data_IF_496357939939
#
_entry.id   IF_496357939939
#
_cell.length_a   1.000
_cell.length_b   1.000
_cell.length_c   1.000
_cell.angle_alpha   90.00
_cell.angle_beta   90.00
_cell.angle_gamma   90.00
#
_symmetry.space_group_name_H-M   'P 1'
#
loop_
_entity.id
_entity.type
_entity.pdbx_description
1 polymer ?
#
# COMPACT_ATOMS: atom_id res chain seq x y z
N UNK A 1 -4.99 -14.04 -23.25
CA UNK A 1 -6.30 -13.88 -23.48
C UNK A 1 -6.53 -12.76 -24.30
N UNK A 2 -7.29 -12.29 -25.15
CA UNK A 2 -7.51 -10.95 -25.83
C UNK A 2 -8.13 -9.95 -25.14
N UNK A 3 -7.49 -9.15 -24.44
CA UNK A 3 -8.13 -8.01 -23.20
C UNK A 3 -9.12 -7.25 -23.49
N UNK A 4 -10.40 -8.23 -24.30
CA UNK A 4 -11.78 -7.49 -24.83
C UNK A 4 -12.26 -8.37 -24.48
N UNK A 5 -13.51 -8.33 -23.78
CA UNK A 5 -14.65 -9.29 -24.17
C UNK A 5 -15.45 -9.42 -25.79
N UNK A 6 -15.59 -10.42 -26.41
CA UNK A 6 -16.49 -10.80 -27.72
C UNK A 6 -17.18 -9.72 -27.76
N UNK A 7 -17.77 -9.15 -26.62
CA UNK A 7 -19.00 -7.91 -26.82
C UNK A 7 -18.28 -6.41 -27.03
N UNK A 8 -16.88 -6.87 -26.00
CA UNK A 8 -16.59 -5.49 -26.59
C UNK A 8 -15.72 -5.31 -27.84
N UNK A 9 -15.44 -6.38 -28.42
CA UNK A 9 -15.05 -6.09 -29.66
C UNK A 9 -16.04 -6.05 -30.94
N UNK A 10 -17.35 -6.78 -30.61
CA UNK A 10 -18.52 -6.31 -31.08
C UNK A 10 -19.34 -4.96 -31.46
N UNK A 11 -19.23 -4.45 -30.66
CA UNK A 11 -19.54 -3.17 -30.32
C UNK A 11 -18.53 -1.76 -31.02
N UNK A 12 -17.47 -2.26 -30.89
CA UNK A 12 -16.36 -1.40 -31.37
C UNK A 12 -15.91 -1.81 -33.38
N UNK A 13 -16.69 -3.09 -33.47
CA UNK A 13 -16.57 -3.37 -35.00
C UNK A 13 -18.07 -2.17 -35.52
N UNK A 14 -19.06 -2.68 -34.81
CA UNK A 14 -20.33 -2.10 -34.92
C UNK A 14 -20.32 -0.37 -35.36
N UNK A 15 -19.29 0.42 -34.12
CA UNK A 15 -19.44 1.99 -34.51
C UNK A 15 -18.57 2.18 -35.74
N UNK A 16 -18.91 3.21 -36.55
CA UNK A 16 -18.55 3.35 -38.12
C UNK A 16 -17.21 4.52 -37.62
N UNK A 17 -17.17 4.55 -36.69
CA UNK A 17 -16.28 5.57 -36.70
C UNK A 17 -14.44 4.69 -35.91
N UNK A 18 -14.22 3.09 -35.39
CA UNK A 18 -13.38 2.86 -35.21
C UNK A 18 -12.42 1.80 -36.27
N UNK A 19 -11.61 2.23 -37.01
CA UNK A 19 -11.01 1.14 -37.63
C UNK A 19 -10.07 -0.22 -37.52
N UNK A 20 -10.52 -1.23 -38.04
CA UNK A 20 -9.65 -2.32 -37.93
C UNK A 20 -8.29 -2.06 -37.58
N UNK A 21 -7.34 -0.89 -38.02
CA UNK A 21 -6.28 -0.63 -37.52
C UNK A 21 -5.99 0.19 -36.38
N UNK A 22 -6.96 0.88 -35.84
CA UNK A 22 -7.40 1.43 -34.36
C UNK A 22 -7.29 0.27 -33.58
N UNK A 23 -8.00 -0.65 -33.65
CA UNK A 23 -8.56 -1.80 -33.01
C UNK A 23 -7.02 -2.62 -32.42
N UNK A 24 -6.27 -2.72 -34.09
CA UNK A 24 -4.82 -3.95 -33.47
C UNK A 24 -4.05 -3.25 -32.74
N UNK A 25 -3.90 -1.56 -33.39
CA UNK A 25 -3.02 -0.89 -32.15
C UNK A 25 -3.35 -1.03 -31.20
N UNK A 26 -4.46 -0.97 -30.47
CA UNK A 26 -4.82 -1.14 -28.96
C UNK A 26 -4.72 -2.36 -28.96
N UNK A 27 -4.87 -2.91 -29.47
CA UNK A 27 -4.72 -4.57 -28.47
C UNK A 27 -3.03 -4.99 -28.76
N UNK A 28 -2.11 -4.45 -29.71
CA UNK A 28 -0.74 -4.45 -29.74
C UNK A 28 -0.39 -3.38 -28.64
N UNK A 29 -1.11 -2.37 -27.90
CA UNK A 29 -0.52 -1.77 -26.94
C UNK A 29 -1.05 -2.71 -25.54
N UNK A 30 -2.31 -3.08 -25.49
CA UNK A 30 -2.46 -4.16 -24.21
C UNK A 30 -1.61 -4.95 -24.23
N UNK A 31 -0.87 -6.29 -25.24
CA UNK A 31 0.06 -6.99 -25.24
C UNK A 31 1.09 -6.44 -24.76
N UNK A 32 1.54 -5.54 -25.15
CA UNK A 32 2.92 -4.61 -24.36
C UNK A 32 2.99 -4.69 -23.42
N UNK A 33 1.99 -3.90 -22.66
CA UNK A 33 1.65 -3.75 -20.97
C UNK A 33 1.62 -4.90 -20.25
N UNK A 34 1.16 -5.86 -20.75
CA UNK A 34 0.96 -7.29 -20.16
C UNK A 34 2.00 -7.60 -20.63
N UNK A 35 2.88 -7.67 -21.50
CA UNK A 35 4.51 -7.67 -21.52
C UNK A 35 5.77 -7.52 -20.48
N UNK A 36 5.74 -6.34 -20.42
CA UNK A 36 6.24 -5.54 -19.47
C UNK A 36 5.84 -6.02 -18.11
N UNK A 37 4.50 -5.72 -17.96
CA UNK A 37 4.08 -6.53 -16.36
C UNK A 37 4.83 -8.05 -15.79
N UNK A 38 4.43 -8.92 -17.00
CA UNK A 38 5.12 -10.05 -16.92
C UNK A 38 6.76 -10.14 -16.73
N UNK A 39 7.57 -9.26 -17.41
CA UNK A 39 8.97 -9.67 -17.28
C UNK A 39 9.18 -8.58 -16.16
N UNK A 40 8.22 -7.55 -15.62
CA UNK A 40 8.66 -6.76 -14.17
C UNK A 40 8.56 -7.84 -12.96
N UNK A 41 7.44 -8.90 -13.43
CA UNK A 41 7.48 -9.96 -12.19
C UNK A 41 8.13 -11.08 -12.30
N UNK A 42 8.66 -11.47 -13.65
CA UNK A 42 9.59 -12.32 -13.50
C UNK A 42 11.30 -11.89 -13.47
N UNK A 43 11.53 -10.75 -13.53
CA UNK A 43 12.65 -10.00 -12.70
C UNK A 43 12.80 -9.94 -11.48
N UNK A 44 11.49 -10.06 -10.49
CA UNK A 44 11.41 -9.78 -9.31
C UNK A 44 11.60 -11.47 -8.44
N UNK A 45 10.91 -12.10 -9.40
CA UNK A 45 10.92 -13.64 -9.27
C UNK A 45 12.47 -13.99 -9.18
N UNK A 46 13.68 -13.58 -10.34
CA UNK A 46 14.59 -14.24 -10.20
C UNK A 46 15.86 -13.11 -9.23
N UNK A 47 15.33 -11.69 -8.64
CA UNK A 47 16.02 -11.58 -7.65
C UNK A 47 15.83 -12.28 -6.27
N UNK A 48 14.51 -12.59 -6.05
CA UNK A 48 14.06 -13.42 -4.86
C UNK A 48 14.78 -14.69 -4.86
N UNK A 49 15.24 -15.15 -5.98
CA UNK A 49 15.74 -16.63 -6.42
C UNK A 49 16.90 -16.80 -5.90
N UNK A 50 18.07 -15.26 -6.80
CA UNK A 50 19.10 -14.97 -5.79
C UNK A 50 19.55 -14.95 -4.34
N UNK A 51 18.39 -14.01 -3.98
CA UNK A 51 18.41 -13.92 -2.47
C UNK A 51 19.01 -14.93 -1.29
N UNK A 52 17.30 -15.82 -2.02
CA UNK A 52 17.18 -17.10 -1.55
C UNK A 52 18.29 -18.09 -1.52
N UNK A 53 19.22 -18.17 -2.45
CA UNK A 53 20.48 -19.16 -2.94
C UNK A 53 21.74 -18.56 -1.88
N UNK A 54 21.46 -17.07 -1.75
CA UNK A 54 22.82 -16.68 -1.12
C UNK A 54 22.39 -16.77 0.74
N UNK A 55 21.35 -16.76 1.34
CA UNK A 55 20.56 -16.51 2.80
C UNK A 55 20.97 -18.21 3.35
N UNK A 56 20.88 -19.26 2.66
CA UNK A 56 21.15 -20.62 3.13
C UNK A 56 20.01 -21.47 4.18
N UNK A 57 19.11 -20.27 4.32
CA UNK A 57 17.42 -20.49 5.01
C UNK A 57 17.10 -19.38 5.06
N UNK A 58 15.76 -19.65 4.04
CA UNK A 58 14.48 -18.53 4.51
C UNK A 58 13.13 -19.31 3.93
N UNK A 59 12.63 -19.30 5.42
CA UNK A 59 11.42 -19.63 5.35
C UNK A 59 10.51 -18.66 4.23
N UNK A 60 9.24 -19.55 4.45
CA UNK A 60 8.08 -18.88 3.29
C UNK A 60 8.05 -17.78 3.78
N UNK A 61 7.88 -17.17 5.12
CA UNK A 61 7.81 -15.71 5.60
C UNK A 61 8.66 -14.85 5.20
N UNK A 62 10.12 -15.22 5.00
CA UNK A 62 11.21 -14.13 4.42
C UNK A 62 11.01 -14.47 3.25
N UNK A 63 10.52 -15.06 2.39
CA UNK A 63 10.14 -14.69 0.46
C UNK A 63 9.07 -13.84 0.36
N UNK A 64 7.69 -13.80 1.47
CA UNK A 64 7.15 -12.91 1.59
C UNK A 64 7.08 -11.54 2.14
N UNK A 65 7.88 -11.61 2.88
CA UNK A 65 8.63 -10.18 3.51
C UNK A 65 9.31 -9.09 2.39
N UNK A 66 10.49 -10.64 1.65
CA UNK A 66 11.27 -9.56 -0.01
C UNK A 66 10.12 -9.40 -0.60
N UNK A 67 9.09 -10.11 -1.46
CA UNK A 67 8.12 -9.46 -2.07
C UNK A 67 7.52 -8.46 -1.72
N UNK A 68 7.26 -8.55 -0.54
CA UNK A 68 6.37 -7.07 0.15
C UNK A 68 7.90 -5.99 0.34
N UNK A 69 8.70 -6.05 0.56
CA UNK A 69 9.93 -5.02 0.30
C UNK A 69 9.76 -4.62 -1.26
N UNK A 70 10.16 -5.63 -2.23
CA UNK A 70 10.58 -5.14 -3.45
C UNK A 70 9.00 -4.11 -4.37
N UNK A 71 8.28 -4.48 -3.67
CA UNK A 71 6.84 -4.56 -4.41
C UNK A 71 6.29 -2.57 -3.58
N UNK A 72 6.37 -2.80 -2.13
CA UNK A 72 7.18 -1.43 -1.50
C UNK A 72 7.99 -0.53 -2.24
N UNK A 73 8.70 -0.74 -2.75
CA UNK A 73 10.17 -0.24 -3.46
C UNK A 73 9.44 0.53 -4.94
N UNK A 74 8.74 -0.53 -5.57
CA UNK A 74 8.06 0.38 -6.77
C UNK A 74 7.00 1.15 -6.29
N UNK A 75 6.31 1.12 -5.67
CA UNK A 75 5.05 1.68 -5.45
C UNK A 75 5.82 3.43 -4.37
N UNK A 76 6.96 3.37 -3.52
CA UNK A 76 7.62 4.23 -3.38
C UNK A 76 8.48 5.06 -4.13
N UNK A 77 9.26 4.53 -4.91
CA UNK A 77 9.94 5.00 -5.88
C UNK A 77 9.32 6.00 -6.70
N UNK A 78 7.74 6.23 -6.93
CA UNK A 78 7.12 6.95 -7.80
C UNK A 78 6.62 8.23 -6.47
N UNK A 79 6.97 8.11 -5.01
CA UNK A 79 6.22 8.91 -4.26
C UNK A 79 7.38 9.66 -2.75
N UNK A 80 8.57 8.97 -3.56
CA UNK A 80 9.68 9.09 -1.99
C UNK A 80 10.92 9.78 -3.18
N UNK A 81 11.31 10.53 -1.97
CA UNK A 81 12.85 10.93 -3.01
C UNK A 81 14.08 9.95 -2.67
N UNK A 82 15.10 10.01 -3.44
CA UNK A 82 16.16 8.74 -2.86
C UNK A 82 16.75 8.89 -1.20
N UNK A 83 16.75 10.63 -0.99
CA UNK A 83 16.90 10.77 0.09
C UNK A 83 15.91 10.11 1.41
N UNK A 84 15.03 10.55 1.18
CA UNK A 84 13.40 9.55 1.83
C UNK A 84 13.89 8.53 1.96
N UNK A 85 14.06 7.22 0.81
CA UNK A 85 14.57 5.91 1.06
C UNK A 85 15.61 6.02 1.68
N UNK A 86 16.97 6.29 1.33
CA UNK A 86 18.03 5.96 2.30
C UNK A 86 17.64 6.51 3.63
N UNK A 87 16.66 7.26 3.55
CA UNK A 87 16.63 7.39 5.76
C UNK A 87 15.84 6.59 5.98
N UNK A 88 14.39 6.04 5.37
CA UNK A 88 13.81 4.67 6.04
C UNK A 88 14.59 3.37 6.06
N UNK A 89 15.41 3.38 4.92
CA UNK A 89 16.68 1.94 5.15
C UNK A 89 17.76 1.89 5.99
N UNK A 90 17.86 3.39 6.60
CA UNK A 90 18.56 3.58 7.62
C UNK A 90 17.88 3.15 9.42
N UNK A 91 16.72 3.69 8.97
CA UNK A 91 15.57 3.59 10.03
C UNK A 91 15.51 1.74 10.49
N UNK A 92 15.20 1.40 9.32
CA UNK A 92 15.07 0.14 9.46
C UNK A 92 15.94 -0.91 9.63
N UNK A 93 17.15 -0.50 9.57
CA UNK A 93 18.87 -0.91 10.38
C UNK A 93 18.86 -0.33 11.38
N UNK A 94 18.60 0.36 12.04
CA UNK A 94 18.27 1.06 13.82
C UNK A 94 17.31 0.29 14.11
N UNK A 95 16.15 0.60 14.27
CA UNK A 95 14.98 -0.53 14.64
C UNK A 95 15.03 -1.99 15.19
N UNK A 96 15.45 -2.76 13.79
CA UNK A 96 15.78 -4.00 13.67
C UNK A 96 14.97 -5.31 13.39
N UNK A 97 15.10 -6.18 13.04
CA UNK A 97 13.93 -7.07 12.32
C UNK A 97 13.27 -7.67 13.39
N UNK A 98 13.04 -7.54 14.85
CA UNK A 98 12.62 -8.11 15.90
C UNK A 98 11.69 -7.06 16.13
N UNK A 99 11.51 -5.51 16.04
CA UNK A 99 10.85 -4.64 16.58
C UNK A 99 9.83 -4.37 15.02
N UNK A 100 10.31 -4.58 13.99
CA UNK A 100 9.43 -4.57 12.89
C UNK A 100 8.63 -5.65 12.84
N UNK A 101 8.85 -6.41 13.45
CA UNK A 101 7.85 -8.07 13.21
C UNK A 101 6.85 -7.29 14.10
N UNK A 102 7.71 -6.86 16.20
CA UNK A 102 6.31 -6.77 16.66
C UNK A 102 5.83 -5.82 16.15
N UNK A 103 5.71 -4.41 15.51
CA UNK A 103 5.25 -2.83 15.01
C UNK A 103 4.09 -4.14 14.10
N UNK A 104 4.29 -4.81 13.17
CA UNK A 104 3.31 -5.36 11.82
C UNK A 104 2.26 -6.18 12.95
N UNK A 105 2.72 -6.94 14.21
CA UNK A 105 1.54 -7.44 15.08
C UNK A 105 0.45 -6.61 15.48
N UNK A 106 0.96 -5.58 16.08
CA UNK A 106 0.90 -4.31 16.53
C UNK A 106 -0.66 -4.00 15.53
N UNK A 107 0.25 -3.44 14.24
CA UNK A 107 -0.81 -3.13 13.02
C UNK A 107 -1.81 -4.04 13.12
N UNK A 108 -1.50 -5.22 12.47
CA UNK A 108 -3.11 -6.28 12.80
C UNK A 108 -4.18 -5.96 13.50
N UNK A 109 -3.56 -5.65 14.89
CA UNK A 109 -3.96 -5.75 16.58
C UNK A 109 -4.75 -4.33 16.34
N UNK A 110 -4.39 -3.13 15.87
CA UNK A 110 -5.08 -2.15 15.73
C UNK A 110 -6.07 -2.41 14.63
N UNK A 111 -5.83 -2.23 13.53
CA UNK A 111 -6.83 -2.51 12.42
C UNK A 111 -7.91 -3.72 12.51
N UNK A 112 -8.10 -4.34 13.78
CA UNK A 112 -9.06 -5.23 13.83
C UNK A 112 -9.90 -4.40 14.90
N UNK A 113 -8.97 -3.58 15.77
CA UNK A 113 -9.88 -2.68 16.78
C UNK A 113 -10.57 -1.57 16.18
N UNK A 114 -9.92 -0.77 15.61
CA UNK A 114 -10.62 0.22 14.38
C UNK A 114 -11.47 -0.54 13.22
N UNK A 115 -11.53 -1.31 12.96
CA UNK A 115 -12.60 -2.27 12.35
C UNK A 115 -14.11 -2.32 12.94
N UNK A 116 -13.47 -2.83 14.22
CA UNK A 116 -14.92 -3.44 15.13
C UNK A 116 -15.33 -2.06 15.37
N UNK A 117 -14.72 -0.69 15.74
CA UNK A 117 -15.80 0.41 15.83
C UNK A 117 -16.32 1.09 15.14
N UNK A 118 -15.97 1.05 13.88
CA UNK A 118 -16.40 1.12 12.38
C UNK A 118 -18.10 0.31 12.00
N UNK A 119 -17.48 -0.77 12.11
CA UNK A 119 -18.67 -1.58 12.38
C UNK A 119 -19.67 -1.39 13.48
N UNK A 120 -18.95 -1.18 14.14
CA UNK A 120 -20.47 -0.81 15.75
C UNK A 120 -20.90 0.51 15.18
N UNK A 121 -20.45 1.29 14.26
CA UNK A 121 -21.02 2.15 14.08
C UNK A 121 -20.54 4.00 14.81
N UNK A 122 -19.21 3.53 15.68
CA UNK A 122 -19.39 4.42 17.25
C UNK A 122 -18.38 5.26 16.29
N UNK A 123 -18.81 6.99 17.05
CA UNK A 123 -18.53 7.94 16.15
C UNK A 123 -17.00 8.08 16.51
N UNK A 124 -16.40 8.74 15.21
CA UNK A 124 -15.45 8.78 15.71
C UNK A 124 -14.28 9.90 16.75
N UNK A 125 -15.51 10.74 17.17
CA UNK A 125 -15.07 11.92 18.19
C UNK A 125 -15.10 11.10 19.56
N UNK A 126 -15.78 9.60 19.89
CA UNK A 126 -15.55 9.07 21.01
C UNK A 126 -13.69 8.62 21.66
N UNK A 127 -13.79 9.02 22.98
CA UNK A 127 -12.72 9.12 23.70
C UNK A 127 -11.64 7.94 23.29
N UNK A 128 -12.62 6.65 23.53
CA UNK A 128 -11.45 5.50 23.20
C UNK A 128 -11.62 5.48 21.31
N UNK A 129 -11.58 5.62 20.65
CA UNK A 129 -11.45 5.70 19.07
C UNK A 129 -10.03 6.64 19.21
N UNK A 130 -10.48 7.58 19.72
CA UNK A 130 -9.34 9.24 19.46
C UNK A 130 -7.93 8.40 20.14
N UNK A 131 -8.20 7.41 21.16
CA UNK A 131 -6.41 6.59 21.57
C UNK A 131 -6.20 5.61 20.74
N UNK A 132 -7.11 5.04 19.81
CA UNK A 132 -7.03 4.23 18.38
C UNK A 132 -6.05 4.70 17.20
N UNK A 133 -6.70 6.41 17.20
CA UNK A 133 -6.07 7.12 16.11
C UNK A 133 -4.67 7.47 16.86
N UNK A 134 -4.90 8.05 18.07
CA UNK A 134 -3.42 8.27 18.75
C UNK A 134 -2.05 6.64 18.33
N UNK A 135 -3.22 5.61 18.89
CA UNK A 135 -1.66 4.66 18.27
C UNK A 135 -1.43 4.80 17.01
N UNK A 136 -2.25 4.73 16.22
CA UNK A 136 -2.17 4.41 14.61
C UNK A 136 -1.35 5.63 14.27
N UNK A 137 -0.99 7.18 14.99
CA UNK A 137 -0.13 8.17 14.55
C UNK A 137 1.24 7.93 15.18
N UNK A 138 1.09 7.13 16.40
CA UNK A 138 2.47 6.66 16.82
C UNK A 138 3.05 5.04 15.85
N UNK A 139 2.55 4.42 15.87
CA UNK A 139 3.00 3.38 14.69
C UNK A 139 3.47 4.24 13.43
N UNK A 140 2.84 5.10 12.41
CA UNK A 140 3.21 5.94 11.81
C UNK A 140 4.46 6.86 11.97
N UNK A 141 4.30 7.42 13.14
CA UNK A 141 5.95 8.42 13.37
C UNK A 141 6.79 7.29 13.75
N UNK A 142 6.60 6.34 13.87
CA UNK A 142 7.69 4.79 14.72
C UNK A 142 8.71 4.67 13.40
N UNK A 143 7.48 4.39 12.40
CA UNK A 143 8.15 3.94 10.76
C UNK A 143 8.68 5.69 10.45
N UNK A 144 8.31 6.56 10.00
CA UNK A 144 9.25 7.53 9.70
C UNK A 144 10.51 8.05 10.23
N UNK A 145 10.79 7.82 11.65
CA UNK A 145 11.07 8.46 12.33
C UNK A 145 10.99 9.74 12.53
N UNK A 146 9.61 9.74 12.83
CA UNK A 146 8.88 11.05 12.84
C UNK A 146 9.44 12.46 11.86
N UNK A 147 9.68 12.44 10.64
CA UNK A 147 9.77 13.33 9.57
C UNK A 147 8.83 13.31 8.82
N UNK A 148 8.44 14.88 9.22
CA UNK A 148 7.13 14.87 8.40
C UNK A 148 6.83 14.93 6.59
N UNK A 149 8.19 15.14 5.98
CA UNK A 149 8.36 15.02 4.87
C UNK A 149 8.00 13.81 4.00
N UNK A 150 8.42 12.14 4.81
CA UNK A 150 8.01 10.87 4.66
C UNK A 150 6.43 10.82 4.98
N UNK A 151 5.91 11.48 6.20
CA UNK A 151 4.98 11.09 6.57
C UNK A 151 3.83 11.87 5.08
N UNK A 152 4.14 13.31 4.90
CA UNK A 152 3.35 13.79 3.68
C UNK A 152 3.12 12.63 2.57
N UNK A 153 4.32 12.34 2.32
CA UNK A 153 4.41 11.21 0.97
C UNK A 153 3.45 10.07 0.90
N UNK A 154 4.13 9.58 2.69
CA UNK A 154 2.95 8.66 2.58
C UNK A 154 1.26 8.68 2.63
N UNK A 155 1.05 10.04 2.56
CA UNK A 155 -0.54 10.10 2.62
C UNK A 155 -0.76 10.92 1.32
N UNK A 156 0.08 11.40 0.33
CA UNK A 156 0.16 11.08 -1.06
C UNK A 156 -0.25 9.58 -1.80
N UNK A 157 0.32 8.62 -1.37
CA UNK A 157 0.14 7.26 -1.56
C UNK A 157 -1.37 6.87 -1.16
N UNK A 158 -1.50 7.15 -0.42
CA UNK A 158 -3.25 6.54 -0.11
C UNK A 158 -4.06 7.36 -0.76
N UNK A 159 -3.99 8.32 -0.38
CA UNK A 159 -4.58 9.41 -1.61
C UNK A 159 -4.98 9.20 -3.04
N UNK A 160 -3.67 8.24 -3.79
CA UNK A 160 -4.01 8.22 -4.62
C UNK A 160 -4.34 6.73 -5.08
N UNK A 161 -3.54 5.90 -4.15
CA UNK A 161 -4.41 4.34 -4.28
C UNK A 161 -4.76 4.09 -2.87
N UNK A 162 -6.26 4.30 -3.00
CA UNK A 162 -6.69 4.06 -1.58
C UNK A 162 -6.77 2.82 -1.13
N UNK A 163 -6.26 1.74 -1.50
CA UNK A 163 -6.50 0.06 -1.34
C UNK A 163 -5.07 0.01 -1.74
N UNK A 164 -3.87 0.85 -1.28
CA UNK A 164 -2.37 0.25 -1.42
C UNK A 164 -2.09 -0.24 -0.57
N UNK A 165 -2.61 -0.61 0.76
CA UNK A 165 -2.45 -1.29 1.89
C UNK A 165 -3.16 -2.81 1.66
N UNK A 166 -4.37 -2.69 0.73
CA UNK A 166 -4.60 -4.57 0.76
C UNK A 166 -3.97 -5.14 0.26
N UNK A 167 -3.16 -4.33 -0.88
CA UNK A 167 -2.30 -5.38 -1.49
C UNK A 167 -0.61 -5.91 -0.61
N UNK A 168 -1.04 -5.61 0.48
CA UNK A 168 0.30 -5.59 1.20
C UNK A 168 -0.75 -6.94 2.69
N UNK A 169 -1.94 -7.39 2.15
CA UNK A 169 -1.73 -8.03 3.64
C UNK A 169 -2.96 -7.22 5.02
N UNK A 170 -2.91 -6.00 4.34
CA UNK A 170 -3.79 -4.57 5.84
C UNK A 170 -5.04 -4.29 4.92
N UNK A 171 -5.95 -5.04 5.62
CA UNK A 171 -7.16 -4.14 5.23
C UNK A 171 -7.79 -3.10 5.71
N UNK A 172 -7.25 -2.14 5.12
CA UNK A 172 -7.37 -0.70 5.47
C UNK A 172 -7.71 0.01 4.03
N UNK A 173 -8.85 -0.29 4.07
CA UNK A 173 -9.79 1.14 3.17
C UNK A 173 -9.63 2.58 3.17
N UNK A 174 -10.14 2.82 2.14
CA UNK A 174 -10.75 4.13 2.28
C UNK A 174 -11.32 4.53 3.36
N UNK A 175 -12.47 4.44 3.58
CA UNK A 175 -13.32 4.58 4.86
C UNK A 175 -12.64 4.71 6.09
N UNK A 176 -11.98 3.65 6.65
CA UNK A 176 -11.01 3.32 7.78
C UNK A 176 -10.01 4.61 7.44
N UNK A 177 -9.33 5.00 6.61
CA UNK A 177 -8.48 6.10 6.65
C UNK A 177 -9.26 7.48 7.05
N UNK A 178 -10.41 7.40 6.61
CA UNK A 178 -11.18 8.90 6.80
C UNK A 178 -11.34 8.71 8.27
N UNK A 179 -12.08 7.44 8.88
CA UNK A 179 -12.57 7.30 9.79
C UNK A 179 -11.12 7.72 11.40
N UNK A 180 -10.41 6.72 10.88
CA UNK A 180 -9.10 7.54 12.07
C UNK A 180 -8.77 8.96 12.04
N UNK A 181 -8.71 9.25 10.43
CA UNK A 181 -8.11 10.94 10.48
C UNK A 181 -9.42 11.63 10.64
N UNK A 182 -10.88 11.94 11.21
CA UNK A 182 -11.61 11.90 11.63
C UNK A 182 -11.36 12.30 13.33
N UNK A 183 -11.07 11.12 14.01
CA UNK A 183 -10.55 10.78 15.05
C UNK A 183 -9.64 11.56 15.83
N UNK A 184 -8.42 11.48 14.96
CA UNK A 184 -7.14 12.27 15.15
C UNK A 184 -6.91 13.60 14.88
N UNK A 185 -8.60 14.28 14.31
CA UNK A 185 -8.83 15.51 13.97
C UNK A 185 -9.21 15.89 15.68
N UNK A 186 -10.12 15.10 15.89
CA UNK A 186 -10.81 15.28 17.02
C UNK A 186 -10.00 15.38 18.37
N UNK A 187 -9.30 14.69 18.57
CA UNK A 187 -8.24 14.59 19.45
C UNK A 187 -7.41 15.66 19.68
N UNK A 188 -6.76 16.49 18.57
CA UNK A 188 -6.36 17.76 18.29
C UNK A 188 -7.19 18.76 18.58
N UNK A 189 -8.05 19.09 18.76
CA UNK A 189 -9.02 20.28 18.83
C UNK A 189 -9.00 20.64 20.28
N UNK A 190 -8.42 21.34 20.97
CA UNK A 190 -8.16 21.92 22.31
C UNK A 190 -10.00 22.40 22.64
N UNK A 191 -11.08 22.35 21.97
CA UNK A 191 -11.98 22.30 22.19
C UNK A 191 -13.23 21.27 22.37
N UNK A 192 -12.89 20.43 22.33
CA UNK A 192 -13.75 18.88 22.83
C UNK A 192 -13.28 18.55 23.70
N UNK A 193 -12.58 19.18 24.90
CA UNK A 193 -12.21 19.21 25.94
C UNK A 193 -13.07 19.69 27.31
N UNK A 194 -14.55 20.32 26.82
CA UNK A 194 -15.23 20.87 27.64
C UNK A 194 -16.25 20.52 27.97
#
# INVERSE_FOLDING_TARGET
ELGFSLEQTAKLLDSAECSLRQVIEMHRAHLRELNERQIKLLGRLDQLHVKLVEAESSDINDLFKLIMEIEMMETFKECYTTEQLESLEKRRREVGPERIEQVQNEWHELIGLVRNEMDAGTDPTEPHVQKLAKRWMGLVAEFTGGRKDIEESLGKVYKKDPNAAAKHGFDIDAAMMQYVGKAWAAHNDPSASA
#
